data_IF_879578839611
#
_entry.id   IF_879578839611
#
_cell.length_a   1.000
_cell.length_b   1.000
_cell.length_c   1.000
_cell.angle_alpha   90.00
_cell.angle_beta   90.00
_cell.angle_gamma   90.00
#
_symmetry.space_group_name_H-M   'P 1'
#
loop_
_entity.id
_entity.type
_entity.pdbx_description
1 polymer ?
#
# COMPACT_ATOMS: atom_id res chain seq x y z
N UNK A 1 -1.51 -10.08 2.04
CA UNK A 1 -2.72 -9.63 1.00
C UNK A 1 -3.36 -7.73 1.80
N UNK A 2 -2.92 -6.83 1.44
CA UNK A 2 -3.67 -6.09 1.51
C UNK A 2 -5.22 -5.59 1.07
N UNK A 3 -6.47 -5.54 1.43
CA UNK A 3 -7.95 -5.38 0.34
C UNK A 3 -7.83 -4.41 -0.74
N UNK A 4 -8.15 -4.47 -1.62
CA UNK A 4 -8.49 -4.13 -3.32
C UNK A 4 -8.92 -2.23 -2.74
N UNK A 5 -9.49 -2.61 -1.95
CA UNK A 5 -10.49 -0.71 -1.81
C UNK A 5 -8.95 0.19 -0.45
N UNK A 6 -7.77 -0.86 -0.51
CA UNK A 6 -7.17 0.25 0.20
C UNK A 6 -5.64 -0.04 -0.56
N UNK A 7 -5.45 -1.04 -1.47
CA UNK A 7 -4.34 -0.90 -2.57
C UNK A 7 -5.12 -0.43 -3.85
N UNK A 8 -5.33 -0.63 -4.44
CA UNK A 8 -6.24 -0.31 -5.69
C UNK A 8 -7.19 1.24 -5.34
N UNK A 9 -7.74 1.13 -4.46
CA UNK A 9 -8.62 2.15 -3.86
C UNK A 9 -7.87 3.59 -3.61
N UNK A 10 -6.73 3.50 -2.65
CA UNK A 10 -6.24 4.16 -1.68
C UNK A 10 -4.88 4.12 -2.29
N UNK A 11 -4.14 3.44 -3.00
CA UNK A 11 -2.60 3.21 -3.56
C UNK A 11 -1.42 3.09 -2.41
N UNK A 12 -2.33 2.06 -1.33
CA UNK A 12 -1.14 1.63 -0.37
C UNK A 12 -0.84 0.28 -0.71
N UNK A 13 0.69 0.17 -0.39
CA UNK A 13 0.79 -1.01 -0.73
C UNK A 13 2.04 -1.60 -0.11
N UNK A 14 2.26 -2.67 0.96
CA UNK A 14 2.87 -3.43 1.49
C UNK A 14 4.28 -3.61 0.33
N UNK A 15 5.30 -3.60 1.06
CA UNK A 15 6.58 -3.75 0.12
C UNK A 15 7.64 -4.63 0.80
N UNK A 16 7.80 -4.61 2.74
CA UNK A 16 8.86 -4.92 2.71
C UNK A 16 8.28 -5.44 4.13
N UNK A 17 9.20 -6.77 4.79
CA UNK A 17 8.78 -6.83 6.30
C UNK A 17 9.74 -6.91 7.20
N UNK A 18 10.26 -6.44 7.81
CA UNK A 18 11.35 -6.17 8.78
C UNK A 18 11.28 -6.56 10.06
N UNK A 19 11.28 -7.58 10.63
CA UNK A 19 11.00 -8.76 11.99
C UNK A 19 8.97 -8.96 11.98
N UNK A 20 8.70 -7.78 13.20
CA UNK A 20 7.50 -7.61 13.58
C UNK A 20 6.87 -6.11 12.54
N UNK A 21 7.66 -5.47 11.69
CA UNK A 21 7.24 -4.42 10.98
C UNK A 21 7.08 -4.49 10.03
N UNK A 22 5.48 -4.64 9.19
CA UNK A 22 5.45 -4.51 7.56
C UNK A 22 5.59 -2.73 7.21
N UNK A 23 6.38 -2.78 6.32
CA UNK A 23 6.70 -1.54 5.23
C UNK A 23 5.78 -1.23 4.47
N UNK A 24 4.97 -0.04 4.52
CA UNK A 24 3.50 0.21 3.74
C UNK A 24 3.95 1.80 2.87
N UNK A 25 4.08 1.29 1.72
CA UNK A 25 3.98 2.69 0.50
C UNK A 25 2.54 3.19 0.97
N UNK A 26 2.71 4.55 0.65
CA UNK A 26 1.41 5.48 0.22
C UNK A 26 1.97 6.36 -0.06
N UNK A 27 0.46 7.27 -1.10
CA UNK A 27 0.79 8.03 -1.65
C UNK A 27 0.05 9.66 -0.92
N UNK A 28 -0.68 9.63 0.13
CA UNK A 28 -1.16 10.26 0.81
C UNK A 28 -0.94 10.25 2.12
N UNK A 29 0.16 11.04 2.78
CA UNK A 29 0.33 11.07 4.38
C UNK A 29 -1.02 11.42 5.32
N UNK A 30 -1.70 12.17 4.57
CA UNK A 30 -2.93 12.82 5.01
C UNK A 30 -4.26 11.83 5.35
N UNK A 31 -4.11 10.67 4.99
CA UNK A 31 -5.15 10.37 4.93
C UNK A 31 -5.05 8.90 6.19
N UNK A 32 -5.61 9.67 7.11
CA UNK A 32 -5.91 8.77 8.81
C UNK A 32 -6.78 8.19 8.64
N UNK A 33 -7.65 7.98 7.79
CA UNK A 33 -9.07 6.61 7.81
C UNK A 33 -8.13 5.51 7.08
N UNK A 34 -7.61 5.77 5.86
CA UNK A 34 -6.71 4.64 5.05
C UNK A 34 -5.56 3.97 6.23
N UNK A 35 -5.19 4.89 6.69
CA UNK A 35 -3.88 4.36 7.46
C UNK A 35 -4.19 3.50 9.00
N UNK A 36 -5.49 3.82 9.26
CA UNK A 36 -6.55 3.22 10.38
C UNK A 36 -7.03 1.59 10.10
N UNK A 37 -7.35 1.78 8.53
CA UNK A 37 -7.95 0.55 8.16
C UNK A 37 -7.41 -0.36 7.65
N UNK A 38 -5.85 0.61 7.21
CA UNK A 38 -4.33 -0.85 6.85
C UNK A 38 -4.10 -1.28 8.00
N UNK A 39 -3.78 0.00 9.33
CA UNK A 39 -3.64 -1.23 10.69
C UNK A 39 -4.43 -2.04 11.10
N UNK A 40 -5.49 -1.62 10.81
CA UNK A 40 -6.84 -2.64 11.09
C UNK A 40 -6.66 -4.13 10.38
N UNK A 41 -6.15 -3.56 9.45
CA UNK A 41 -6.34 -5.25 8.52
C UNK A 41 -4.77 -6.13 8.68
N UNK A 42 -3.97 -5.59 9.41
CA UNK A 42 -2.43 -6.36 9.23
C UNK A 42 -2.29 -6.61 10.86
N UNK A 43 -1.82 -7.80 11.19
CA UNK A 43 -1.20 -8.24 12.38
C UNK A 43 0.46 -8.09 12.72
N UNK A 44 0.20 -6.33 12.23
CA UNK A 44 1.81 -6.47 12.16
C UNK A 44 1.99 -4.44 12.71
N UNK A 45 3.13 -4.34 13.29
CA UNK A 45 3.74 -2.90 13.27
C UNK A 45 3.34 -2.13 11.55
N UNK A 46 3.17 -1.41 11.81
CA UNK A 46 2.91 -0.44 10.23
C UNK A 46 4.16 0.34 10.15
N UNK A 47 5.29 0.75 9.66
CA UNK A 47 6.01 1.81 9.26
C UNK A 47 5.67 2.36 8.06
N UNK A 48 5.56 3.66 7.74
CA UNK A 48 5.06 4.41 6.38
C UNK A 48 5.84 4.74 5.71
N UNK A 49 5.90 5.06 4.54
CA UNK A 49 6.72 5.46 3.54
C UNK A 49 6.11 6.52 2.30
N UNK A 50 5.84 7.62 2.08
CA UNK A 50 5.78 8.29 1.07
C UNK A 50 6.23 7.62 -0.16
N UNK A 51 5.38 7.72 -1.21
CA UNK A 51 6.29 7.58 -2.33
C UNK A 51 5.43 7.68 -3.50
N UNK A 52 5.53 7.86 -4.60
CA UNK A 52 4.93 8.87 -5.59
C UNK A 52 3.99 7.58 -5.93
N UNK A 53 2.75 8.28 -6.37
CA UNK A 53 1.69 7.14 -7.11
C UNK A 53 2.16 6.22 -8.24
N UNK A 54 3.23 7.07 -9.55
CA UNK A 54 3.33 6.50 -10.28
C UNK A 54 4.53 5.09 -10.32
N UNK A 55 4.99 4.77 -8.80
CA UNK A 55 5.99 4.07 -8.10
C UNK A 55 5.00 3.40 -7.29
N UNK A 56 3.82 2.86 -7.03
CA UNK A 56 3.03 2.32 -6.34
C UNK A 56 2.40 1.89 -7.32
N UNK A 57 1.63 2.73 -8.16
CA UNK A 57 1.27 2.06 -9.70
C UNK A 57 1.63 0.64 -10.42
N UNK A 58 3.30 0.90 -10.65
CA UNK A 58 4.14 -0.11 -11.25
C UNK A 58 3.74 -0.92 -10.58
N UNK A 59 4.34 -1.17 -9.03
CA UNK A 59 4.23 -2.20 -8.33
C UNK A 59 2.92 -2.78 -8.03
N UNK A 60 1.81 -2.05 -8.48
CA UNK A 60 0.34 -2.94 -8.05
C UNK A 60 0.16 -3.45 -9.65
N UNK A 61 0.55 -2.64 -10.60
CA UNK A 61 0.75 -3.17 -12.11
C UNK A 61 1.18 -4.57 -12.06
N UNK A 62 2.39 -4.73 -11.82
CA UNK A 62 3.13 -6.08 -12.00
C UNK A 62 2.67 -7.15 -10.88
N UNK A 63 2.13 -6.74 -9.71
CA UNK A 63 1.59 -7.55 -8.55
C UNK A 63 0.32 -8.05 -9.13
N UNK A 64 -1.47 -7.29 -9.22
CA UNK A 64 -2.45 -7.29 -9.97
C UNK A 64 -2.17 -8.29 -11.86
N UNK A 65 -1.12 -7.92 -12.39
CA UNK A 65 -1.43 -8.24 -13.98
C UNK A 65 -2.22 -7.37 -14.69
N UNK A 66 -2.30 -6.19 -14.18
CA UNK A 66 -3.29 -5.16 -14.93
C UNK A 66 -2.77 -4.87 -16.10
N UNK A 67 -3.74 -5.38 -17.26
CA UNK A 67 -2.97 -4.76 -18.44
C UNK A 67 -2.17 -3.19 -18.52
N UNK A 68 -1.21 -2.89 -18.78
CA UNK A 68 -1.04 -1.28 -19.62
C UNK A 68 -2.35 -0.98 -20.37
N UNK A 69 -3.62 -0.10 -20.44
CA UNK A 69 -3.87 -0.03 -21.22
C UNK A 69 -3.11 1.66 -21.74
N UNK A 70 -2.55 1.29 -23.35
CA UNK A 70 -1.84 1.96 -23.33
C UNK A 70 -2.70 3.24 -24.56
#
# INVERSE_FOLDING_TARGET
MLPDNLTLGRLCVPFDLISRTIMVACCNPFDAAGRAAVQQSLDYTVSWYLARPAAIERTLHDVYRLEVRG
#
